data_IF_923430093101
#
_entry.id   IF_923430093101
#
_cell.length_a   1.000
_cell.length_b   1.000
_cell.length_c   1.000
_cell.angle_alpha   90.00
_cell.angle_beta   90.00
_cell.angle_gamma   90.00
#
_symmetry.space_group_name_H-M   'P 1'
#
loop_
_entity.id
_entity.type
_entity.pdbx_description
1 polymer ?
#
# COMPACT_ATOMS: atom_id res chain seq x y z
N UNK A 1 8.85 -0.05 7.69
CA UNK A 1 7.64 -0.96 7.67
C UNK A 1 7.20 -1.40 9.29
N UNK A 2 8.18 -1.19 10.26
CA UNK A 2 7.30 -1.74 11.60
C UNK A 2 5.76 -1.51 11.94
N UNK A 3 5.52 -0.08 11.79
CA UNK A 3 4.04 0.34 12.30
C UNK A 3 2.91 -0.25 11.42
N UNK A 4 2.70 0.60 10.04
CA UNK A 4 2.23 0.07 9.25
C UNK A 4 1.80 -1.41 8.95
N UNK A 5 3.22 -2.54 9.16
CA UNK A 5 2.91 -3.84 8.79
C UNK A 5 1.96 -4.14 10.36
N UNK A 6 2.44 -4.10 11.53
CA UNK A 6 1.43 -4.04 12.82
C UNK A 6 0.43 -3.80 12.39
N UNK A 7 -0.44 -2.53 11.87
CA UNK A 7 -1.37 -2.37 11.79
C UNK A 7 -2.49 -3.07 10.49
N UNK A 8 -1.80 -3.30 9.92
CA UNK A 8 -2.39 -4.29 9.16
C UNK A 8 -2.81 -5.98 9.46
N UNK A 9 -1.40 -6.19 9.81
CA UNK A 9 -2.04 -7.55 11.09
C UNK A 9 -3.33 -6.87 11.73
N UNK A 10 -3.20 -6.17 12.83
CA UNK A 10 -4.48 -6.08 13.50
C UNK A 10 -5.76 -5.77 12.49
N UNK A 11 -5.95 -5.62 11.42
CA UNK A 11 -6.77 -5.11 10.45
C UNK A 11 -7.46 -6.11 10.06
N UNK A 12 -6.36 -6.76 9.29
CA UNK A 12 -6.44 -8.10 8.77
C UNK A 12 -7.06 -9.12 9.59
N UNK A 13 -7.03 -9.40 10.74
CA UNK A 13 -6.78 -10.52 11.57
C UNK A 13 -5.71 -11.51 11.03
N UNK A 14 -4.88 -11.62 10.04
CA UNK A 14 -4.44 -13.08 9.40
C UNK A 14 -2.95 -12.46 9.24
N UNK A 15 -1.65 -12.49 10.13
CA UNK A 15 -0.57 -12.34 10.52
C UNK A 15 0.23 -12.79 9.13
N UNK A 16 -0.39 -14.28 8.39
CA UNK A 16 0.49 -15.16 7.47
C UNK A 16 0.19 -13.62 6.17
N UNK A 17 -1.22 -13.50 5.50
CA UNK A 17 -1.67 -12.98 4.95
C UNK A 17 -0.54 -11.41 4.86
N UNK A 18 -0.68 -10.79 6.19
CA UNK A 18 0.11 -9.48 6.38
C UNK A 18 1.58 -10.02 6.05
N UNK A 19 2.19 -10.65 6.33
CA UNK A 19 3.47 -10.79 5.84
C UNK A 19 3.90 -10.86 3.99
N UNK A 20 2.84 -12.06 3.23
CA UNK A 20 2.92 -11.87 2.13
C UNK A 20 2.53 -10.60 1.27
N UNK A 21 1.64 -10.11 1.85
CA UNK A 21 1.62 -8.37 0.97
C UNK A 21 3.09 -7.79 1.21
N UNK A 22 3.26 -7.45 2.55
CA UNK A 22 4.68 -6.98 3.22
C UNK A 22 5.71 -7.35 2.34
N UNK A 23 6.24 -9.01 2.20
CA UNK A 23 7.10 -9.17 1.13
C UNK A 23 6.97 -8.82 -0.50
N UNK A 24 5.35 -9.62 -1.17
CA UNK A 24 5.48 -9.32 -2.46
C UNK A 24 4.12 -9.52 -2.51
N UNK A 25 2.74 -8.44 -2.24
CA UNK A 25 1.50 -8.09 -2.60
C UNK A 25 1.41 -9.54 -3.71
N UNK A 26 1.93 -9.40 -4.87
CA UNK A 26 1.64 -10.54 -5.86
C UNK A 26 1.48 -11.86 -5.48
N UNK A 27 1.92 -12.02 -4.43
CA UNK A 27 2.11 -13.69 -4.22
C UNK A 27 0.94 -14.00 -2.95
N UNK A 28 0.05 -12.66 -2.57
CA UNK A 28 -0.50 -13.18 -1.17
C UNK A 28 -2.12 -13.29 -1.67
N UNK A 29 -1.90 -13.97 -2.72
CA UNK A 29 -3.53 -14.60 -3.30
C UNK A 29 -4.92 -13.57 -2.91
N UNK A 30 -4.39 -12.22 -3.24
CA UNK A 30 -5.52 -10.96 -3.13
C UNK A 30 -6.72 -11.06 -4.44
N UNK A 31 -7.51 -10.53 -3.69
CA UNK A 31 -8.81 -10.42 -5.17
C UNK A 31 -8.67 -9.53 -5.97
N UNK A 32 -8.50 -9.39 -7.34
CA UNK A 32 -8.26 -8.92 -8.34
C UNK A 32 -8.82 -7.50 -8.39
N UNK A 33 -9.79 -6.68 -7.63
CA UNK A 33 -10.06 -5.13 -7.00
C UNK A 33 -8.58 -4.88 -6.11
N UNK A 34 -8.25 -5.53 -5.36
CA UNK A 34 -7.24 -5.26 -4.36
C UNK A 34 -6.11 -5.53 -5.03
N UNK A 35 -5.61 -6.31 -6.04
CA UNK A 35 -4.51 -6.52 -6.39
C UNK A 35 -4.21 -5.33 -7.27
N UNK A 36 -5.69 -4.86 -8.25
CA UNK A 36 -5.14 -3.44 -9.03
C UNK A 36 -5.11 -2.66 -8.13
N UNK A 37 -5.82 -2.40 -7.16
CA UNK A 37 -5.60 -1.03 -6.31
C UNK A 37 -3.66 -1.00 -5.96
N UNK A 38 -3.55 -2.52 -5.80
CA UNK A 38 -2.23 -2.48 -4.83
C UNK A 38 -0.96 -1.84 -5.81
N UNK A 39 -1.70 -2.56 -7.35
CA UNK A 39 -0.77 -2.27 -8.71
C UNK A 39 -0.48 -0.65 -9.01
N UNK A 40 -1.84 -0.39 -8.55
CA UNK A 40 -1.61 1.26 -9.69
C UNK A 40 -0.77 1.87 -8.25
N UNK A 41 -1.31 1.87 -6.98
CA UNK A 41 0.16 2.50 -6.18
C UNK A 41 1.77 2.33 -6.19
N UNK A 42 1.92 1.14 -6.88
CA UNK A 42 3.38 0.94 -7.39
C UNK A 42 3.42 1.84 -8.69
N UNK A 43 2.58 1.88 -9.36
CA UNK A 43 3.20 2.25 -10.41
C UNK A 43 3.19 3.97 -9.90
N UNK A 44 2.67 4.74 -9.13
CA UNK A 44 2.25 5.95 -8.52
C UNK A 44 4.21 6.18 -7.88
N UNK A 45 4.46 5.08 -7.21
CA UNK A 45 5.23 5.06 -6.56
C UNK A 45 6.57 4.95 -7.19
N UNK A 46 6.57 4.18 -8.47
CA UNK A 46 7.93 3.70 -8.79
C UNK A 46 7.87 4.71 -10.44
N UNK A 47 6.81 5.55 -11.11
CA UNK A 47 7.22 5.76 -12.22
C UNK A 47 5.72 6.76 -12.33
N UNK A 48 5.86 7.54 -11.25
CA UNK A 48 4.45 8.54 -11.63
C UNK A 48 4.21 9.03 -12.60
N UNK A 49 5.10 9.37 -13.66
CA UNK A 49 5.42 10.16 -14.90
C UNK A 49 4.42 9.50 -16.20
N UNK A 50 4.29 7.99 -15.49
CA UNK A 50 3.67 7.52 -16.51
C UNK A 50 2.13 7.18 -16.40
N UNK A 51 1.56 8.02 -15.15
CA UNK A 51 0.68 7.36 -14.83
C UNK A 51 -0.39 8.05 -15.36
N UNK A 52 -1.76 7.41 -15.86
CA UNK A 52 -2.83 7.65 -17.05
C UNK A 52 -3.85 7.59 -16.66
N UNK A 53 -5.26 7.90 -17.41
CA UNK A 53 -6.74 7.91 -17.52
C UNK A 53 -6.63 6.49 -17.51
N UNK A 54 -6.03 5.79 -18.30
CA UNK A 54 -6.15 4.35 -18.62
C UNK A 54 -5.81 3.54 -17.00
N UNK A 55 -5.10 4.07 -16.21
CA UNK A 55 -4.97 3.17 -14.92
C UNK A 55 -5.97 3.20 -14.21
N UNK A 56 -7.08 5.14 -13.86
CA UNK A 56 -7.88 5.17 -13.56
C UNK A 56 -9.30 4.57 -14.06
N UNK A 57 -9.10 4.19 -15.38
CA UNK A 57 -10.42 3.45 -16.53
C UNK A 57 -10.56 1.77 -15.62
N UNK A 58 -9.00 1.33 -15.39
CA UNK A 58 -8.90 -0.14 -15.13
C UNK A 58 -9.11 -0.11 -13.62
N UNK A 59 -9.25 0.73 -12.92
CA UNK A 59 -9.56 1.04 -11.26
C UNK A 59 -11.29 0.97 -11.40
N UNK A 60 -12.40 1.79 -11.90
CA UNK A 60 -13.45 1.95 -12.04
C UNK A 60 -14.31 0.68 -12.83
N UNK A 61 -13.46 0.23 -13.89
CA UNK A 61 -14.22 -1.40 -13.92
C UNK A 61 -14.36 -2.49 -13.17
N UNK A 62 -12.75 -1.91 -12.18
CA UNK A 62 -13.25 -3.30 -10.94
C UNK A 62 -14.37 -2.63 -9.97
N UNK A 63 -14.99 -1.74 -9.99
CA UNK A 63 -16.07 -1.15 -9.48
C UNK A 63 -15.60 -0.09 -7.94
N UNK A 64 -14.24 0.16 -8.57
CA UNK A 64 -13.56 1.66 -7.71
C UNK A 64 -14.79 3.18 -8.22
N UNK A 65 -15.52 3.87 -7.16
CA UNK A 65 -15.49 5.37 -7.62
C UNK A 65 -14.59 6.09 -7.82
N UNK A 66 -15.03 7.23 -8.39
CA UNK A 66 -13.62 8.43 -8.68
C UNK A 66 -13.30 8.77 -6.95
N UNK A 67 -14.21 9.05 -6.46
CA UNK A 67 -13.41 9.00 -5.09
C UNK A 67 -12.32 8.06 -4.12
N UNK A 68 -13.08 6.94 -4.71
CA UNK A 68 -11.75 5.82 -4.39
C UNK A 68 -10.51 6.15 -4.86
N UNK A 69 -10.35 6.25 -6.38
CA UNK A 69 -9.26 6.59 -7.02
C UNK A 69 -8.33 7.55 -6.20
N UNK A 70 -8.86 8.50 -6.22
CA UNK A 70 -8.58 9.82 -5.32
C UNK A 70 -7.76 9.49 -4.42
N UNK A 71 -8.64 8.49 -3.53
CA UNK A 71 -8.08 7.88 -1.82
C UNK A 71 -6.89 6.95 -2.14
N UNK A 72 -6.70 6.12 -3.58
CA UNK A 72 -5.64 5.50 -3.49
C UNK A 72 -4.57 6.23 -4.01
N UNK A 73 -4.83 7.06 -4.96
CA UNK A 73 -3.52 8.24 -5.33
C UNK A 73 -3.45 8.87 -4.02
N UNK A 74 -4.22 9.92 -3.31
CA UNK A 74 -3.51 10.37 -1.93
C UNK A 74 -2.64 9.47 -1.16
N UNK A 75 -3.66 8.28 -0.65
CA UNK A 75 -2.57 6.90 0.06
C UNK A 75 -1.40 7.00 -0.17
N UNK A 76 -1.13 6.52 -1.66
CA UNK A 76 0.08 6.44 -2.17
C UNK A 76 1.16 7.30 -2.36
N UNK A 77 0.82 8.86 -2.35
CA UNK A 77 1.16 9.70 -2.33
C UNK A 77 1.84 10.18 -1.33
N UNK A 78 0.70 10.29 -0.15
CA UNK A 78 1.57 10.33 1.16
C UNK A 78 2.32 9.53 1.87
N UNK A 79 2.36 8.14 1.60
CA UNK A 79 3.24 7.49 2.11
C UNK A 79 4.58 7.71 1.45
N UNK A 80 4.59 8.09 -0.26
CA UNK A 80 5.36 8.51 -0.80
C UNK A 80 6.63 9.64 -0.15
N UNK A 81 5.92 10.73 0.24
CA UNK A 81 6.36 11.72 1.16
C UNK A 81 7.01 11.22 2.30
N UNK A 82 5.85 10.54 3.57
CA UNK A 82 6.33 10.13 4.71
C UNK A 82 7.86 9.11 4.88
N UNK A 83 7.49 8.27 3.96
CA UNK A 83 9.09 7.37 3.86
C UNK A 83 10.29 8.40 3.61
N UNK A 84 9.90 9.24 2.58
CA UNK A 84 10.70 10.30 2.14
C UNK A 84 11.41 10.83 3.19
N UNK A 85 10.64 11.50 4.16
CA UNK A 85 10.89 12.00 5.37
C UNK A 85 11.38 11.21 6.45
N UNK A 86 11.05 10.59 6.53
CA UNK A 86 11.51 9.49 7.42
C UNK A 86 13.02 8.68 6.97
N UNK A 87 13.13 8.36 6.05
CA UNK A 87 14.65 8.27 6.01
C UNK A 87 15.71 8.74 5.65
N UNK A 88 15.23 10.40 5.18
CA UNK A 88 16.11 11.65 5.28
C UNK A 88 16.50 11.62 6.88
N UNK A 89 15.30 11.73 7.73
CA UNK A 89 15.75 12.50 8.95
C UNK A 89 16.41 10.80 9.92
N UNK A 90 17.03 9.93 9.12
CA UNK A 90 17.12 8.83 9.82
C UNK A 90 16.51 8.29 11.10
N UNK A 91 15.43 8.54 10.79
CA UNK A 91 13.66 7.69 11.85
C UNK A 91 14.48 6.54 11.69
N UNK A 92 14.30 5.80 13.33
CA UNK A 92 14.77 4.50 13.63
C UNK A 92 12.80 4.01 14.03
N UNK A 93 12.46 2.93 13.86
CA UNK A 93 11.26 2.74 13.89
C UNK A 93 11.10 2.07 15.57
N UNK A 94 10.46 1.91 16.53
CA UNK A 94 10.21 1.72 17.71
C UNK A 94 9.86 0.19 18.10
N UNK A 95 11.03 -0.20 18.69
CA UNK A 95 11.04 -1.81 18.63
C UNK A 95 9.83 -2.31 19.07
N UNK A 96 9.05 -2.09 20.12
CA UNK A 96 7.48 -2.66 20.39
C UNK A 96 7.00 -3.30 19.34
N UNK A 97 7.03 -2.45 18.08
CA UNK A 97 5.90 -2.58 16.77
C UNK A 97 6.62 -3.87 16.24
N UNK A 98 7.87 -4.45 16.98
CA UNK A 98 8.21 -5.48 15.69
C UNK A 98 7.59 -6.58 16.37
N UNK A 99 6.69 -7.00 17.52
CA UNK A 99 6.24 -8.43 18.16
C UNK A 99 4.45 -7.81 18.21
N UNK A 100 4.42 -6.61 17.82
CA UNK A 100 2.49 -6.65 17.63
C UNK A 100 1.93 -7.81 16.70
N UNK A 101 0.71 -7.83 17.05
CA UNK A 101 0.14 -8.63 16.74
C UNK A 101 0.26 -9.89 15.81
N UNK A 102 1.44 -10.84 15.96
CA UNK A 102 2.03 -11.99 15.28
C UNK A 102 1.03 -13.04 15.99
#
# INVERSE_FOLDING_TARGET
MTNHGAELRRLTGDPVLSEKIVQDYRRAGLDEKTRAMLDYAVKITRTPVDCDEEDIRRLQALGFTQDDVYDVITTASIYNYNNRVAEAAGHIPDAKNHGLFR
#
